data_IF_204879394307
#
_entry.id   IF_204879394307
#
_cell.length_a   1.000
_cell.length_b   1.000
_cell.length_c   1.000
_cell.angle_alpha   90.00
_cell.angle_beta   90.00
_cell.angle_gamma   90.00
#
_symmetry.space_group_name_H-M   'P 1'
#
loop_
_entity.id
_entity.type
_entity.pdbx_description
1 polymer ?
#
# COMPACT_ATOMS: atom_id res chain seq x y z
N UNK A 1 -25.47 -13.05 -35.84
CA UNK A 1 -24.38 -12.61 -36.47
C UNK A 1 -23.35 -12.06 -35.54
N UNK A 2 -22.27 -12.81 -34.97
CA UNK A 2 -21.40 -12.90 -33.75
C UNK A 2 -20.68 -11.75 -34.12
N UNK A 3 -20.34 -10.94 -33.09
CA UNK A 3 -19.82 -9.36 -33.38
C UNK A 3 -18.35 -10.56 -32.61
N UNK A 4 -17.77 -10.47 -33.58
CA UNK A 4 -16.42 -10.85 -32.54
C UNK A 4 -16.08 -9.32 -31.90
N UNK A 5 -15.78 -10.02 -30.20
CA UNK A 5 -15.42 -8.82 -29.73
C UNK A 5 -13.75 -9.09 -30.07
N UNK A 6 -13.47 -7.56 -30.81
CA UNK A 6 -12.31 -7.11 -30.75
C UNK A 6 -11.59 -7.27 -29.32
N UNK A 7 -10.95 -8.18 -28.91
CA UNK A 7 -10.19 -8.53 -27.82
C UNK A 7 -9.02 -7.01 -28.01
N UNK A 8 -9.08 -6.18 -27.51
CA UNK A 8 -8.09 -4.75 -27.50
C UNK A 8 -6.52 -5.40 -27.11
N UNK A 9 -5.38 -4.95 -27.99
CA UNK A 9 -4.87 -5.36 -27.38
C UNK A 9 -4.16 -4.94 -26.29
N UNK A 10 -4.61 -4.02 -25.95
CA UNK A 10 -4.35 -2.97 -24.43
C UNK A 10 -5.28 -3.93 -23.61
N UNK A 11 -5.42 -4.96 -22.93
CA UNK A 11 -5.72 -5.34 -21.81
C UNK A 11 -5.04 -4.51 -20.39
N UNK A 12 -6.61 -3.99 -20.01
CA UNK A 12 -5.90 -3.24 -18.89
C UNK A 12 -4.90 -4.27 -17.94
N UNK A 13 -3.66 -3.49 -17.83
CA UNK A 13 -2.83 -4.14 -16.94
C UNK A 13 -3.24 -4.04 -14.85
N UNK A 14 -3.25 -5.21 -14.41
CA UNK A 14 -3.99 -4.80 -13.13
C UNK A 14 -1.77 -5.14 -12.33
N UNK A 15 -2.27 -3.81 -11.74
CA UNK A 15 -0.48 -4.02 -10.86
C UNK A 15 -0.65 -4.34 -9.43
N UNK A 16 -1.67 -4.52 -9.17
CA UNK A 16 -2.22 -4.88 -7.47
C UNK A 16 -3.48 -5.90 -7.42
N UNK A 17 -3.25 -6.79 -6.72
CA UNK A 17 -4.75 -7.75 -6.17
C UNK A 17 -4.42 -7.99 -4.63
N UNK A 18 -6.53 -7.04 -4.24
CA UNK A 18 -6.76 -7.03 -5.19
C UNK A 18 -6.96 -5.42 -5.78
N UNK A 19 -7.47 -5.55 -6.50
CA UNK A 19 -7.54 -4.11 -7.42
C UNK A 19 -7.57 -2.55 -6.94
N UNK A 20 -7.86 -1.63 -6.79
CA UNK A 20 -7.55 -0.59 -5.45
C UNK A 20 -9.14 -0.28 -5.80
N UNK A 21 -10.03 -0.38 -6.74
CA UNK A 21 -11.52 -0.38 -6.61
C UNK A 21 -11.99 -1.03 -5.63
N UNK A 22 -11.78 -2.10 -5.00
CA UNK A 22 -12.48 -3.17 -4.51
C UNK A 22 -12.05 -2.66 -3.08
N UNK A 23 -11.20 -1.87 -3.22
CA UNK A 23 -11.07 -1.13 -1.10
C UNK A 23 -12.10 -0.54 -0.78
N UNK A 24 -12.84 -0.79 0.65
CA UNK A 24 -14.20 -0.22 1.28
C UNK A 24 -13.73 -0.45 2.72
N UNK A 25 -14.29 0.70 3.26
CA UNK A 25 -14.50 0.39 4.58
C UNK A 25 -15.32 -0.83 5.09
N UNK A 26 -14.63 -1.46 5.99
CA UNK A 26 -15.57 -3.00 6.32
C UNK A 26 -16.08 -2.33 7.60
N UNK A 27 -17.54 -2.62 7.77
CA UNK A 27 -18.67 -2.36 8.43
C UNK A 27 -19.66 -4.09 8.35
N UNK A 28 -19.47 -4.21 9.99
CA UNK A 28 -18.68 -4.11 10.94
C UNK A 28 -16.93 -3.67 11.22
N UNK A 29 -16.32 -3.17 11.98
CA UNK A 29 -14.83 -3.49 11.50
C UNK A 29 -14.37 -4.69 12.21
N UNK A 30 -13.08 -4.97 11.37
CA UNK A 30 -12.97 -6.37 11.60
C UNK A 30 -11.47 -6.62 12.39
N UNK A 31 -11.78 -6.93 13.27
CA UNK A 31 -9.76 -7.32 14.18
C UNK A 31 -9.09 -7.81 13.37
N UNK A 32 -7.47 -7.46 14.01
CA UNK A 32 -6.81 -7.80 12.90
C UNK A 32 -6.13 -9.57 13.33
N UNK A 33 -6.17 -9.85 14.53
CA UNK A 33 -5.48 -10.41 15.70
C UNK A 33 -5.75 -11.71 15.15
N UNK A 34 -6.92 -11.82 14.80
CA UNK A 34 -7.03 -13.44 14.28
C UNK A 34 -6.44 -13.66 12.88
N UNK A 35 -6.08 -13.15 12.18
CA UNK A 35 -4.84 -12.69 11.00
C UNK A 35 -3.33 -12.88 11.17
N UNK A 36 -3.22 -11.97 12.17
CA UNK A 36 -1.61 -12.14 12.48
C UNK A 36 -1.55 -13.73 13.24
N UNK A 37 -2.51 -14.18 14.52
CA UNK A 37 -2.25 -15.31 14.84
C UNK A 37 -1.73 -16.52 13.75
N UNK A 38 -2.27 -16.24 12.56
CA UNK A 38 -2.36 -17.49 12.02
C UNK A 38 -0.62 -17.24 11.26
N UNK A 39 -0.48 -16.08 11.15
CA UNK A 39 0.92 -15.85 10.65
C UNK A 39 2.45 -15.87 11.80
N UNK A 40 1.85 -16.64 12.73
CA UNK A 40 3.32 -17.34 14.01
C UNK A 40 3.56 -17.79 13.45
N UNK A 41 5.15 -18.25 13.45
CA UNK A 41 5.86 -18.81 13.05
C UNK A 41 6.60 -19.01 11.88
N UNK A 42 5.70 -18.21 10.90
CA UNK A 42 6.14 -18.06 9.87
C UNK A 42 6.59 -16.61 9.30
N UNK A 43 7.75 -16.78 8.21
CA UNK A 43 8.32 -15.56 7.35
C UNK A 43 7.34 -14.99 6.71
N UNK A 44 7.20 -13.43 7.31
CA UNK A 44 6.67 -12.37 6.61
C UNK A 44 6.83 -11.27 6.10
N UNK A 45 6.29 -10.73 4.89
CA UNK A 45 7.00 -9.43 4.71
C UNK A 45 6.64 -8.26 4.65
N UNK A 46 7.00 -6.82 5.22
CA UNK A 46 6.50 -5.55 5.68
C UNK A 46 6.48 -4.75 4.63
N UNK A 47 5.07 -4.39 3.86
CA UNK A 47 5.08 -3.19 3.11
C UNK A 47 5.25 -1.81 3.22
N UNK A 48 5.64 -0.84 3.39
CA UNK A 48 5.05 0.59 3.01
C UNK A 48 4.72 1.34 2.12
N UNK A 49 3.64 1.57 2.40
CA UNK A 49 3.29 2.44 1.15
C UNK A 49 2.85 4.25 1.01
N UNK A 50 3.90 4.98 0.27
CA UNK A 50 4.22 6.18 0.10
C UNK A 50 3.36 6.95 -1.12
N UNK A 51 1.85 6.78 -0.42
CA UNK A 51 0.83 7.21 -1.79
C UNK A 51 1.30 8.46 -2.95
N UNK A 52 2.62 9.34 -2.19
CA UNK A 52 2.48 10.42 -2.96
C UNK A 52 3.42 10.89 -4.06
N UNK A 53 3.70 11.41 -5.42
CA UNK A 53 3.90 12.07 -6.49
C UNK A 53 3.74 13.47 -7.01
N UNK A 54 5.04 14.00 -8.04
CA UNK A 54 4.58 14.73 -8.23
C UNK A 54 3.90 14.92 -9.83
N UNK A 55 4.19 13.61 -10.42
CA UNK A 55 3.68 13.59 -11.52
C UNK A 55 3.30 11.83 -11.86
N UNK A 56 2.05 12.30 -12.15
CA UNK A 56 1.14 10.94 -12.70
C UNK A 56 1.09 10.02 -13.98
N UNK A 57 1.81 9.17 -14.20
CA UNK A 57 1.64 8.48 -15.91
C UNK A 57 0.18 8.27 -16.03
N UNK A 58 0.18 8.15 -17.58
CA UNK A 58 -1.48 8.36 -17.81
C UNK A 58 -1.73 6.71 -17.85
N UNK A 59 -0.93 5.98 -17.60
CA UNK A 59 -1.44 4.46 -17.73
C UNK A 59 -1.19 4.26 -15.51
N UNK A 60 -1.18 4.51 -14.71
CA UNK A 60 -0.63 4.27 -13.80
C UNK A 60 -2.07 4.02 -12.94
N UNK A 61 -2.04 3.06 -12.63
CA UNK A 61 -3.66 2.82 -11.92
C UNK A 61 -2.68 2.13 -9.84
N UNK A 62 -1.72 2.42 -9.43
CA UNK A 62 -1.34 2.49 -7.96
C UNK A 62 -2.20 3.51 -7.82
N UNK A 63 -2.32 3.12 -6.00
CA UNK A 63 -2.73 3.69 -5.12
C UNK A 63 -2.05 5.25 -4.85
N UNK A 64 -2.04 6.04 -5.36
CA UNK A 64 -1.37 7.61 -5.24
C UNK A 64 -1.83 8.81 -5.59
N UNK A 65 -1.14 9.06 -4.90
CA UNK A 65 -1.87 11.42 -4.43
C UNK A 65 -0.99 12.03 -5.32
N UNK A 66 -0.95 12.92 -6.03
CA UNK A 66 -0.16 13.80 -6.70
C UNK A 66 -0.31 15.08 -5.91
N UNK A 67 0.96 15.24 -5.31
CA UNK A 67 0.77 15.93 -4.00
C UNK A 67 2.60 15.98 -3.56
N UNK A 68 3.16 17.45 -3.49
CA UNK A 68 4.28 17.87 -2.87
C UNK A 68 4.61 18.57 -2.17
N UNK A 69 2.96 18.53 -0.85
CA UNK A 69 3.01 19.49 0.08
C UNK A 69 3.83 19.02 1.17
N UNK A 70 4.90 19.42 1.81
CA UNK A 70 5.61 19.03 3.09
C UNK A 70 4.95 18.26 4.83
N UNK A 71 4.37 19.17 4.22
CA UNK A 71 3.05 19.26 5.33
C UNK A 71 2.58 18.19 5.84
N UNK A 72 1.81 17.94 4.99
CA UNK A 72 0.87 16.60 4.42
C UNK A 72 1.73 15.78 4.20
N UNK A 73 3.15 15.40 3.63
CA UNK A 73 3.65 14.01 3.89
C UNK A 73 4.22 13.85 5.22
N UNK A 74 4.67 15.19 5.82
CA UNK A 74 5.06 14.96 7.45
C UNK A 74 3.68 14.11 8.02
N UNK A 75 2.39 15.10 8.27
CA UNK A 75 1.39 14.57 9.00
C UNK A 75 1.00 12.63 8.72
N UNK A 76 1.31 12.19 7.33
CA UNK A 76 1.27 11.03 6.89
C UNK A 76 2.35 10.28 6.94
N UNK A 77 3.57 10.40 7.23
CA UNK A 77 4.19 9.57 7.91
C UNK A 77 4.52 9.34 9.70
N UNK A 78 3.77 10.85 10.00
CA UNK A 78 3.37 10.46 11.42
C UNK A 78 2.53 9.65 12.17
N UNK A 79 1.31 9.49 11.01
CA UNK A 79 0.02 8.86 11.15
C UNK A 79 0.62 6.92 10.74
N UNK A 80 1.46 6.96 9.93
CA UNK A 80 2.13 5.72 9.56
C UNK A 80 2.88 5.35 10.53
N UNK A 81 3.51 5.84 11.13
CA UNK A 81 4.69 5.72 12.30
C UNK A 81 3.68 5.22 13.03
N UNK A 82 2.45 5.77 13.68
CA UNK A 82 1.69 5.40 15.01
C UNK A 82 0.84 3.75 14.43
N UNK A 83 0.78 3.89 13.13
CA UNK A 83 -0.02 2.62 12.76
C UNK A 83 0.81 1.26 12.59
N UNK A 84 2.33 1.72 12.69
CA UNK A 84 3.49 0.99 12.60
C UNK A 84 3.55 0.19 14.26
N UNK A 85 3.63 1.37 14.99
CA UNK A 85 3.46 0.68 16.66
C UNK A 85 2.47 0.28 17.15
N UNK A 86 1.75 0.67 16.42
CA UNK A 86 0.03 -0.55 16.97
C UNK A 86 0.48 -1.41 16.30
N UNK A 87 0.45 -1.95 15.33
CA UNK A 87 1.25 -3.47 14.65
C UNK A 87 2.11 -4.18 15.47
N UNK A 88 3.30 -3.18 15.42
CA UNK A 88 4.44 -4.24 16.48
C UNK A 88 3.71 -4.59 17.29
N UNK A 89 3.34 -3.80 18.22
CA UNK A 89 2.50 -4.86 19.57
C UNK A 89 1.61 -5.80 18.91
N UNK A 90 0.80 -6.03 18.43
CA UNK A 90 -0.22 -6.80 17.69
C UNK A 90 0.64 -8.43 16.93
N UNK A 91 1.80 -7.80 16.52
CA UNK A 91 2.34 -8.39 15.35
C UNK A 91 3.59 -9.22 16.62
N UNK A 92 3.38 -9.38 17.26
CA UNK A 92 4.68 -9.60 18.48
C UNK A 92 4.26 -11.25 18.68
N UNK A 93 5.88 -11.56 18.32
CA UNK A 93 5.89 -13.39 17.73
C UNK A 93 5.98 -13.28 16.19
N UNK A 94 5.82 -12.38 15.44
CA UNK A 94 5.87 -12.51 13.81
C UNK A 94 7.53 -11.98 13.80
N UNK A 95 7.89 -12.74 12.60
CA UNK A 95 8.73 -12.47 11.67
C UNK A 95 8.71 -11.86 10.54
N UNK A 96 9.58 -10.72 10.39
CA UNK A 96 9.53 -9.64 9.26
C UNK A 96 11.43 -10.40 8.86
N UNK A 97 11.15 -10.92 7.42
CA UNK A 97 12.55 -11.48 6.63
C UNK A 97 12.91 -10.49 5.42
N UNK A 98 11.59 -9.72 5.06
CA UNK A 98 11.72 -8.05 3.75
C UNK A 98 11.10 -7.32 4.21
N UNK A 99 11.56 -6.47 3.68
CA UNK A 99 10.39 -5.23 3.76
C UNK A 99 10.71 -4.28 2.50
N UNK A 100 10.02 -3.53 1.92
CA UNK A 100 9.84 -3.25 0.69
C UNK A 100 8.77 -1.53 1.02
N UNK A 101 9.36 -0.43 0.43
CA UNK A 101 8.68 0.73 0.03
C UNK A 101 8.03 1.18 -1.43
N UNK A 102 7.02 1.05 -1.53
CA UNK A 102 6.49 1.53 -2.66
C UNK A 102 5.10 2.60 -2.54
N UNK A 103 4.51 2.93 -4.18
CA UNK A 103 3.74 3.63 -4.16
C UNK A 103 3.11 4.59 -5.13
N UNK A 104 2.90 5.65 -4.83
CA UNK A 104 3.91 6.87 -6.21
C UNK A 104 5.20 6.57 -6.86
N UNK A 105 5.90 7.57 -5.30
CA UNK A 105 6.94 7.81 -5.82
C UNK A 105 7.77 8.20 -4.43
N UNK A 106 8.56 6.64 -3.86
CA UNK A 106 8.98 6.93 -2.63
C UNK A 106 10.09 7.68 -2.47
N UNK A 107 10.45 8.13 -3.30
CA UNK A 107 12.30 9.33 -3.35
C UNK A 107 11.40 9.88 -3.43
N UNK A 108 10.13 10.80 -3.22
CA UNK A 108 9.88 12.16 -2.89
C UNK A 108 10.29 12.24 -1.34
N UNK A 109 10.45 11.66 -0.23
CA UNK A 109 10.92 11.86 1.20
C UNK A 109 12.38 12.10 0.91
N UNK A 110 12.31 13.05 1.59
CA UNK A 110 14.20 13.65 2.10
C UNK A 110 14.41 12.22 3.13
N UNK A 111 16.35 12.08 3.18
CA UNK A 111 16.81 11.39 3.54
C UNK A 111 16.27 11.18 5.25
N UNK A 112 15.99 12.12 6.03
CA UNK A 112 15.53 12.48 7.07
C UNK A 112 14.16 11.89 7.49
N UNK A 113 13.16 11.67 6.79
CA UNK A 113 11.74 11.06 6.43
C UNK A 113 12.27 9.72 6.44
N UNK A 114 13.51 8.95 5.60
CA UNK A 114 13.50 7.87 5.50
C UNK A 114 14.21 7.06 6.60
N UNK A 115 14.77 7.84 7.24
CA UNK A 115 15.28 6.95 8.92
C UNK A 115 14.06 7.15 10.11
#
# INVERSE_FOLDING_TARGET
MNEQQQISRYVSYMYSYPHKTAYRTLTPPVSLSPYLERLEGREASLYFHIPFRAHKCGYCNLFSQQCCDAERISLYLHTMRRQAEQLSVAAQGLKFTSFAVGGGTPLILDEGQLE
#
